data_IF_229291705349
#
_entry.id   IF_229291705349
#
_cell.length_a   1.000
_cell.length_b   1.000
_cell.length_c   1.000
_cell.angle_alpha   90.00
_cell.angle_beta   90.00
_cell.angle_gamma   90.00
#
_symmetry.space_group_name_H-M   'P 1'
#
loop_
_entity.id
_entity.type
_entity.pdbx_description
1 polymer ?
#
# COMPACT_ATOMS: atom_id res chain seq x y z
N UNK A 1 65.15 -21.47 13.28
CA UNK A 1 64.32 -22.07 12.89
C UNK A 1 63.23 -21.57 13.39
N UNK A 2 62.72 -20.38 12.82
CA UNK A 2 61.10 -19.62 13.38
C UNK A 2 60.09 -20.04 12.40
N UNK A 3 59.51 -20.54 13.47
CA UNK A 3 57.63 -20.96 12.85
C UNK A 3 57.18 -19.18 12.12
N UNK A 4 56.52 -19.74 10.81
CA UNK A 4 55.93 -19.21 10.17
C UNK A 4 54.38 -19.07 10.48
N UNK A 5 53.32 -17.90 10.55
CA UNK A 5 51.89 -18.17 11.12
C UNK A 5 51.30 -18.06 10.18
N UNK A 6 50.36 -18.89 9.97
CA UNK A 6 49.12 -19.38 8.31
C UNK A 6 48.24 -17.90 8.52
N UNK A 7 48.91 -16.89 7.34
CA UNK A 7 47.32 -15.93 7.38
C UNK A 7 46.17 -16.86 6.60
N UNK A 8 45.54 -17.01 7.78
CA UNK A 8 43.70 -17.41 7.37
C UNK A 8 43.21 -16.21 6.21
N UNK A 9 41.98 -16.63 5.38
CA UNK A 9 41.35 -15.63 4.35
C UNK A 9 41.12 -14.67 5.58
N UNK A 10 41.62 -13.11 4.89
CA UNK A 10 40.47 -12.03 5.84
C UNK A 10 39.04 -12.83 5.20
N UNK A 11 37.80 -11.92 6.05
CA UNK A 11 36.62 -12.02 5.75
C UNK A 11 36.49 -10.61 4.75
N UNK A 12 36.37 -10.98 3.53
CA UNK A 12 36.07 -9.77 2.38
C UNK A 12 34.57 -9.44 2.97
N UNK A 13 34.58 -8.04 3.54
CA UNK A 13 33.67 -7.51 3.78
C UNK A 13 32.76 -7.11 1.93
N UNK A 14 31.78 -7.71 1.92
CA UNK A 14 30.89 -7.80 0.61
C UNK A 14 31.33 -6.28 0.42
N UNK A 15 31.66 -5.38 -0.65
CA UNK A 15 31.45 -3.97 -1.07
C UNK A 15 30.23 -3.50 -1.86
N UNK A 16 29.45 -2.93 -1.62
CA UNK A 16 27.93 -2.89 -2.21
C UNK A 16 28.52 -2.11 -3.32
N UNK A 17 28.45 -2.62 -4.54
CA UNK A 17 28.60 -2.25 -5.64
C UNK A 17 28.27 -0.87 -5.89
N UNK A 18 27.88 0.10 -6.13
CA UNK A 18 27.34 1.54 -6.37
C UNK A 18 26.35 2.00 -7.22
N UNK A 19 26.86 0.76 -8.54
CA UNK A 19 25.79 0.64 -9.48
C UNK A 19 24.80 -0.85 -9.21
N UNK A 20 24.41 -1.01 -8.44
CA UNK A 20 23.02 -1.82 -7.70
C UNK A 20 21.66 -0.63 -8.83
N UNK A 21 21.85 -0.51 -9.91
CA UNK A 21 20.27 -0.63 -10.48
C UNK A 21 19.27 -1.12 -10.08
N UNK A 22 18.55 -0.20 -9.06
CA UNK A 22 17.38 -1.20 -8.58
C UNK A 22 15.95 -1.45 -9.27
N UNK A 23 16.12 -2.52 -10.19
CA UNK A 23 15.17 -2.69 -11.35
C UNK A 23 14.00 -2.95 -10.53
N UNK A 24 13.05 -1.99 -10.12
CA UNK A 24 11.68 -2.01 -9.08
C UNK A 24 10.52 -2.71 -10.05
N UNK A 25 10.01 -3.82 -9.78
CA UNK A 25 9.28 -4.61 -10.79
C UNK A 25 8.01 -3.95 -10.08
N UNK A 26 7.59 -2.61 -10.95
CA UNK A 26 6.30 -2.03 -11.04
C UNK A 26 5.19 -2.69 -10.85
N UNK A 27 4.99 -3.79 -12.16
CA UNK A 27 3.89 -4.21 -11.67
C UNK A 27 3.61 -5.82 -10.82
N UNK A 28 4.49 -6.21 -10.86
CA UNK A 28 4.48 -7.13 -9.44
C UNK A 28 4.21 -6.44 -8.48
N UNK A 29 4.53 -5.06 -8.06
CA UNK A 29 4.17 -4.10 -6.79
C UNK A 29 2.80 -4.12 -6.90
N UNK A 30 2.25 -4.08 -7.97
CA UNK A 30 0.77 -3.81 -8.27
C UNK A 30 -0.08 -5.09 -8.04
N UNK A 31 0.34 -6.03 -7.91
CA UNK A 31 -0.18 -6.93 -8.48
C UNK A 31 -0.42 -8.22 -7.21
N UNK A 32 1.37 -7.79 -6.26
CA UNK A 32 1.28 -8.17 -4.83
C UNK A 32 0.57 -7.35 -4.08
N UNK A 33 0.49 -6.08 -4.15
CA UNK A 33 -0.77 -5.19 -3.43
C UNK A 33 -2.29 -5.42 -3.29
N UNK A 34 -2.59 -5.76 -4.83
CA UNK A 34 -3.95 -6.25 -5.04
C UNK A 34 -4.41 -7.65 -4.17
N UNK A 35 -3.24 -8.54 -4.43
CA UNK A 35 -3.50 -9.76 -4.15
C UNK A 35 -3.47 -9.86 -2.28
N UNK A 36 -2.40 -9.10 -1.69
CA UNK A 36 -2.14 -9.26 -0.13
C UNK A 36 -3.97 -8.24 0.16
N UNK A 37 -4.14 -7.49 -0.43
CA UNK A 37 -5.28 -6.47 0.40
C UNK A 37 -6.79 -7.04 0.06
N UNK A 38 -6.98 -8.24 -0.87
CA UNK A 38 -8.00 -9.23 -0.84
C UNK A 38 -7.98 -9.60 -0.08
N UNK A 39 -6.90 -10.84 0.07
CA UNK A 39 -6.58 -11.78 0.79
C UNK A 39 -6.67 -11.10 2.45
N UNK A 40 -6.02 -10.24 2.95
CA UNK A 40 -6.14 -9.49 4.10
C UNK A 40 -7.62 -9.52 4.81
N UNK A 41 -8.41 -8.89 3.54
CA UNK A 41 -9.57 -8.56 4.35
C UNK A 41 -10.97 -9.65 3.77
N UNK A 42 -10.73 -10.27 3.05
CA UNK A 42 -11.53 -11.90 3.24
C UNK A 42 -10.77 -12.65 4.07
N UNK A 43 -9.76 -12.91 4.93
CA UNK A 43 -9.05 -13.93 5.71
C UNK A 43 -9.59 -12.94 7.41
N UNK A 44 -9.48 -11.78 7.28
CA UNK A 44 -9.46 -10.73 8.09
C UNK A 44 -7.55 -10.71 8.78
N UNK A 45 -6.99 -10.74 7.94
CA UNK A 45 -5.44 -10.96 8.35
C UNK A 45 -5.15 -9.22 8.89
N UNK A 46 -4.22 -8.65 9.89
CA UNK A 46 -3.64 -7.46 10.31
C UNK A 46 -3.55 -6.38 9.11
N UNK A 47 -4.22 -5.64 8.64
CA UNK A 47 -3.21 -4.98 7.59
C UNK A 47 -2.11 -4.70 7.71
N UNK A 48 -0.97 -4.24 8.96
CA UNK A 48 -0.21 -3.89 8.92
C UNK A 48 0.81 -5.37 8.46
N UNK A 49 0.58 -6.54 8.59
CA UNK A 49 1.12 -7.46 8.85
C UNK A 49 1.30 -7.98 6.89
N UNK A 50 -0.24 -7.60 6.45
CA UNK A 50 -0.01 -8.18 5.34
C UNK A 50 0.31 -6.61 3.86
N UNK A 51 0.93 -5.65 4.81
CA UNK A 51 1.71 -5.07 3.84
C UNK A 51 3.21 -4.50 4.26
N UNK A 52 3.43 -5.80 5.35
CA UNK A 52 5.17 -6.10 5.97
C UNK A 52 5.42 -6.91 4.65
N UNK A 53 4.38 -7.58 4.54
CA UNK A 53 4.64 -9.33 3.54
C UNK A 53 4.39 -8.75 2.02
N UNK A 54 4.27 -7.51 1.65
CA UNK A 54 4.90 -7.00 0.19
C UNK A 54 5.72 -6.51 -0.04
N UNK A 55 6.31 -5.68 0.73
CA UNK A 55 7.98 -5.27 0.49
C UNK A 55 9.22 -5.08 1.70
N UNK A 56 10.16 -5.62 1.71
CA UNK A 56 11.06 -5.09 2.83
C UNK A 56 10.78 -4.08 2.34
N UNK A 57 10.50 -3.22 4.37
CA UNK A 57 10.83 -2.18 4.43
C UNK A 57 11.77 -0.87 4.15
N UNK A 58 12.57 -1.97 3.30
CA UNK A 58 14.02 -1.27 3.15
C UNK A 58 13.34 -0.44 1.04
N UNK A 59 12.56 -0.96 0.36
CA UNK A 59 12.37 -1.05 -0.78
C UNK A 59 10.50 0.03 -0.47
N UNK A 60 10.10 0.22 0.51
CA UNK A 60 8.99 0.89 0.69
C UNK A 60 9.54 2.59 0.72
N UNK A 61 10.77 2.39 1.41
CA UNK A 61 11.81 3.89 1.39
C UNK A 61 12.12 4.41 -0.35
N UNK A 62 12.49 3.24 -0.57
CA UNK A 62 12.71 3.68 -2.81
C UNK A 62 11.58 3.58 -3.25
N UNK A 63 10.60 3.25 -2.97
CA UNK A 63 9.30 3.76 -3.60
C UNK A 63 8.74 4.56 -3.78
N UNK A 64 8.72 5.24 -2.01
CA UNK A 64 8.50 6.61 -1.83
C UNK A 64 9.30 7.55 -2.70
N UNK A 65 10.32 7.16 -2.48
CA UNK A 65 11.43 8.99 -3.50
C UNK A 65 11.36 8.38 -4.81
N UNK A 66 10.99 7.63 -5.71
CA UNK A 66 10.98 7.40 -6.91
C UNK A 66 9.26 7.41 -7.59
N UNK A 67 8.41 7.91 -6.70
CA UNK A 67 7.14 8.05 -7.32
C UNK A 67 6.27 6.13 -7.82
N UNK A 68 7.22 5.43 -7.65
CA UNK A 68 6.05 4.22 -7.87
C UNK A 68 5.43 3.60 -6.70
N UNK A 69 5.51 4.31 -5.55
CA UNK A 69 5.04 4.05 -4.61
C UNK A 69 3.77 3.94 -4.96
N UNK A 70 2.65 4.62 -6.17
CA UNK A 70 2.01 4.93 -6.39
C UNK A 70 1.06 3.42 -6.55
N UNK A 71 1.75 2.32 -7.43
CA UNK A 71 1.67 1.40 -8.06
C UNK A 71 1.08 0.14 -6.38
N UNK A 72 1.68 0.25 -5.36
CA UNK A 72 1.16 -0.97 -4.64
C UNK A 72 0.12 -0.31 -3.98
N UNK A 73 -0.48 1.40 -3.78
CA UNK A 73 -1.37 2.14 -3.41
C UNK A 73 -2.69 1.67 -4.11
N UNK A 74 -2.43 1.54 -5.26
CA UNK A 74 -3.09 1.28 -6.74
C UNK A 74 -3.74 0.20 -5.97
N UNK A 75 -2.77 -0.73 -6.21
CA UNK A 75 -3.10 -2.47 -5.85
C UNK A 75 -3.91 -2.74 -5.05
N UNK A 76 -3.60 -1.69 -3.32
CA UNK A 76 -4.24 -2.18 -2.52
C UNK A 76 -5.81 -2.17 -2.24
N UNK A 77 -6.31 -0.63 -3.41
CA UNK A 77 -7.00 -0.14 -3.18
C UNK A 77 -7.89 -0.97 -4.55
N UNK A 78 -8.00 -1.38 -5.60
CA UNK A 78 -8.31 -2.44 -6.53
C UNK A 78 -8.79 -3.46 -6.37
N UNK A 79 -7.64 -4.20 -5.18
CA UNK A 79 -7.53 -4.96 -4.23
C UNK A 79 -8.88 -5.25 -3.52
N UNK A 80 -9.14 -4.07 -2.48
CA UNK A 80 -9.99 -3.48 -1.85
C UNK A 80 -11.70 -4.11 -2.33
N UNK A 81 -11.54 -2.43 -3.25
CA UNK A 81 -12.86 -2.58 -4.07
C UNK A 81 -13.70 -3.82 -4.95
N UNK A 82 -12.44 -4.42 -5.75
CA UNK A 82 -13.19 -6.41 -6.12
C UNK A 82 -14.12 -6.87 -4.87
N UNK A 83 -13.14 -7.06 -3.81
CA UNK A 83 -13.11 -7.69 -2.94
C UNK A 83 -14.47 -7.19 -2.38
N UNK A 84 -14.92 -5.91 -2.02
CA UNK A 84 -16.16 -5.40 -1.40
C UNK A 84 -17.57 -5.10 -2.19
N UNK A 85 -17.05 -5.14 -3.74
CA UNK A 85 -18.29 -5.44 -5.03
C UNK A 85 -18.63 -6.65 -4.89
N UNK A 86 -17.76 -7.62 -4.80
CA UNK A 86 -17.71 -9.48 -5.24
C UNK A 86 -18.61 -9.50 -3.95
N UNK A 87 -19.20 -8.41 -2.43
CA UNK A 87 -20.15 -8.58 -1.33
C UNK A 87 -21.11 -8.05 -1.64
N UNK A 88 -21.33 -7.01 -2.36
CA UNK A 88 -22.45 -6.66 -3.09
C UNK A 88 -22.56 -5.51 -2.01
N UNK A 89 -20.97 -4.73 -1.35
CA UNK A 89 -20.92 -3.31 -0.16
C UNK A 89 -20.90 -2.51 -1.34
N UNK A 90 -22.06 -1.05 -1.10
CA UNK A 90 -22.22 -0.32 -1.37
C UNK A 90 -21.13 1.10 -1.09
N UNK A 91 -21.13 2.22 -2.02
CA UNK A 91 -20.40 3.38 -0.91
C UNK A 91 -21.31 3.99 0.26
N UNK A 92 -22.77 4.36 0.16
CA UNK A 92 -23.09 3.77 1.82
C UNK A 92 -22.45 3.10 2.93
N UNK A 93 -22.29 2.17 2.31
CA UNK A 93 -21.43 1.28 4.09
C UNK A 93 -20.52 1.30 4.52
N UNK A 94 -19.27 2.27 3.75
CA UNK A 94 -17.78 2.83 3.72
C UNK A 94 -18.28 3.71 5.43
N UNK A 95 -19.14 4.42 5.40
CA UNK A 95 -19.26 5.79 6.06
C UNK A 95 -18.67 6.84 5.92
N UNK A 96 -18.87 8.08 6.60
CA UNK A 96 -18.65 9.78 6.15
C UNK A 96 -17.38 9.73 5.69
N UNK A 97 -16.64 10.43 5.14
CA UNK A 97 -15.64 10.93 4.69
C UNK A 97 -15.14 11.53 5.77
N UNK A 98 -14.51 11.52 6.85
CA UNK A 98 -14.04 12.52 7.93
C UNK A 98 -13.34 13.73 7.17
N UNK A 99 -13.24 14.87 7.87
CA UNK A 99 -12.74 16.21 7.59
C UNK A 99 -11.10 16.47 8.18
N UNK A 100 -10.23 15.81 6.69
CA UNK A 100 -8.87 15.84 7.52
C UNK A 100 -8.56 17.72 7.51
N UNK A 101 -8.15 18.07 8.32
CA UNK A 101 -7.70 19.61 8.70
C UNK A 101 -6.27 19.64 7.83
N UNK A 102 -6.57 20.96 7.59
CA UNK A 102 -5.17 21.44 6.83
C UNK A 102 -3.88 21.32 7.62
N UNK A 103 -3.09 20.61 7.22
CA UNK A 103 -1.71 20.26 8.22
C UNK A 103 -0.46 19.05 7.32
N UNK A 104 -0.57 18.90 6.14
CA UNK A 104 0.37 18.05 5.67
C UNK A 104 -0.40 16.07 5.69
N UNK A 105 0.57 15.27 5.43
CA UNK A 105 0.31 14.18 5.20
C UNK A 105 0.48 13.35 6.95
N UNK A 106 -0.73 12.72 7.94
CA UNK A 106 -0.32 12.53 9.12
C UNK A 106 -1.57 11.18 8.95
N UNK A 107 -1.68 10.50 9.76
CA UNK A 107 -2.57 9.28 9.87
C UNK A 107 -4.27 9.88 9.79
N UNK A 108 -5.00 11.04 10.14
CA UNK A 108 -5.94 11.62 10.09
C UNK A 108 -6.04 11.60 8.46
N UNK A 109 -4.96 11.83 7.85
CA UNK A 109 -5.37 12.20 6.46
C UNK A 109 -4.91 11.25 5.69
N UNK A 110 -4.19 9.83 6.08
CA UNK A 110 -4.70 9.17 5.45
C UNK A 110 -5.35 8.25 5.46
N UNK A 111 -6.19 8.04 6.52
CA UNK A 111 -7.96 7.71 6.67
C UNK A 111 -8.93 8.40 6.09
N UNK A 112 -8.94 9.91 6.08
CA UNK A 112 -9.75 10.32 5.55
C UNK A 112 -9.65 10.05 3.82
N UNK A 113 -8.68 9.83 3.01
CA UNK A 113 -8.03 9.64 1.63
C UNK A 113 -8.25 8.12 1.19
N UNK A 114 -8.25 7.16 2.23
CA UNK A 114 -8.54 5.40 2.21
C UNK A 114 -10.12 5.72 2.04
N UNK A 115 -10.56 6.44 3.16
CA UNK A 115 -12.23 6.33 3.17
C UNK A 115 -12.44 7.05 2.31
N UNK A 116 -12.49 8.11 0.97
CA UNK A 116 -12.94 9.03 0.38
C UNK A 116 -12.45 8.24 -1.07
N UNK A 117 -11.84 7.31 -1.08
CA UNK A 117 -10.87 6.69 -2.69
C UNK A 117 -11.87 5.45 -2.42
N UNK A 118 -12.46 4.82 -0.89
CA UNK A 118 -13.36 3.40 -1.15
C UNK A 118 -14.58 3.86 -1.57
N UNK A 119 -15.47 5.05 -1.26
CA UNK A 119 -15.99 5.40 -1.10
C UNK A 119 -16.70 6.01 -3.14
N UNK A 120 -15.62 6.88 -3.55
CA UNK A 120 -15.66 7.12 -4.87
C UNK A 120 -15.79 5.73 -5.79
N UNK A 121 -14.51 5.04 -5.31
CA UNK A 121 -14.67 3.58 -6.63
C UNK A 121 -15.43 3.06 -5.97
N UNK A 122 -16.34 2.99 -5.68
CA UNK A 122 -18.05 2.07 -5.27
C UNK A 122 -18.93 3.21 -5.99
N UNK A 123 -18.95 4.10 -5.22
CA UNK A 123 -20.30 5.07 -6.26
C UNK A 123 -20.02 4.69 -7.55
N UNK A 124 -18.49 4.86 -8.30
CA UNK A 124 -18.59 4.90 -9.47
C UNK A 124 -18.38 3.51 -10.14
N UNK A 125 -18.37 3.02 -9.67
CA UNK A 125 -18.34 1.07 -9.71
C UNK A 125 -16.79 0.86 -10.46
N UNK A 126 -15.80 1.47 -10.16
CA UNK A 126 -14.45 1.94 -10.64
C UNK A 126 -14.09 0.41 -10.90
N UNK A 127 -13.31 0.57 -12.25
CA UNK A 127 -11.84 -0.75 -12.50
C UNK A 127 -10.84 -0.17 -12.24
N UNK A 128 -10.04 -1.40 -12.36
CA UNK A 128 -8.61 -0.95 -12.30
C UNK A 128 -7.82 0.76 -13.13
N UNK A 129 -8.20 0.73 -14.36
CA UNK A 129 -7.95 1.79 -14.43
C UNK A 129 -8.46 3.42 -14.42
N UNK A 130 -9.66 3.14 -13.87
CA UNK A 130 -10.55 4.60 -13.02
C UNK A 130 -9.63 4.53 -11.72
N UNK A 131 -9.10 3.36 -11.16
CA UNK A 131 -8.66 3.50 -9.58
C UNK A 131 -7.25 4.18 -10.09
N UNK A 132 -6.29 3.94 -11.06
CA UNK A 132 -5.22 4.60 -11.65
C UNK A 132 -5.21 5.92 -11.70
N UNK A 133 -6.25 6.19 -12.71
CA UNK A 133 -6.71 7.71 -12.78
C UNK A 133 -6.87 8.50 -11.21
N UNK A 134 -7.43 8.41 -10.65
CA UNK A 134 -8.06 8.48 -9.27
C UNK A 134 -6.74 8.70 -8.32
N UNK A 135 -5.95 7.62 -8.02
CA UNK A 135 -4.78 7.76 -7.54
C UNK A 135 -3.93 8.80 -7.74
N UNK A 136 -3.30 8.60 -9.12
CA UNK A 136 -2.39 9.55 -9.62
C UNK A 136 -3.14 11.47 -9.82
N UNK A 137 -4.40 11.34 -9.75
CA UNK A 137 -4.83 12.83 -9.81
C UNK A 137 -4.53 13.42 -8.53
N UNK A 138 -5.16 12.38 -7.62
CA UNK A 138 -4.99 12.84 -6.33
C UNK A 138 -3.47 12.80 -5.28
N UNK A 139 -2.26 12.01 -5.57
CA UNK A 139 -1.22 12.03 -5.46
C UNK A 139 -0.23 13.06 -6.38
N UNK A 140 -0.52 13.66 -7.44
CA UNK A 140 0.28 14.73 -8.32
C UNK A 140 0.05 15.99 -7.70
N UNK A 141 -0.95 16.43 -6.86
CA UNK A 141 -1.74 17.50 -6.51
C UNK A 141 -0.34 18.33 -6.09
N UNK A 142 -0.57 19.75 -5.96
CA UNK A 142 0.47 20.35 -5.30
C UNK A 142 0.88 20.60 -3.71
N UNK A 143 1.66 19.98 -2.82
CA UNK A 143 1.54 19.97 -1.69
C UNK A 143 2.28 18.50 -1.27
N UNK A 144 2.66 17.79 -2.43
CA UNK A 144 2.47 16.11 -1.96
C UNK A 144 4.26 15.74 -2.12
N UNK A 145 5.25 16.78 -2.26
CA UNK A 145 6.58 16.68 -2.34
C UNK A 145 7.19 16.15 -0.72
N UNK A 146 7.31 15.03 -0.92
CA UNK A 146 8.50 14.35 0.15
C UNK A 146 8.24 13.70 1.11
N UNK A 147 6.87 13.33 1.51
CA UNK A 147 6.54 12.39 2.97
C UNK A 147 5.10 11.49 2.16
N UNK A 148 5.27 11.10 1.27
CA UNK A 148 4.82 9.81 1.09
C UNK A 148 4.37 8.92 1.74
N UNK A 149 3.57 8.79 3.01
CA UNK A 149 3.40 7.52 3.72
C UNK A 149 2.43 6.70 3.21
N UNK A 150 3.41 6.45 2.30
CA UNK A 150 2.21 4.85 1.15
C UNK A 150 2.18 3.76 1.78
N UNK A 151 3.03 3.26 2.47
CA UNK A 151 2.55 1.52 3.35
C UNK A 151 1.65 2.31 4.34
N UNK A 152 1.53 3.36 5.10
CA UNK A 152 0.40 3.94 5.86
C UNK A 152 -1.10 3.88 5.25
N UNK A 153 -0.59 4.42 3.73
CA UNK A 153 -2.31 4.59 3.36
C UNK A 153 -2.49 3.23 2.67
N UNK A 154 -1.67 2.17 2.35
CA UNK A 154 -2.04 1.06 1.87
C UNK A 154 -2.72 -0.01 2.63
N UNK A 155 -2.19 0.07 4.26
CA UNK A 155 -2.36 -0.29 5.69
C UNK A 155 -3.79 0.25 5.69
N UNK A 156 -4.08 1.57 5.75
CA UNK A 156 -5.64 1.95 6.16
C UNK A 156 -6.08 2.01 5.00
N UNK A 157 -5.74 1.96 3.75
CA UNK A 157 -7.04 0.99 2.82
C UNK A 157 -7.27 0.07 2.90
N UNK A 158 -6.47 -1.00 3.59
CA UNK A 158 -7.10 -2.30 4.02
C UNK A 158 -7.84 -2.74 5.02
N UNK A 159 -7.33 -1.33 6.23
CA UNK A 159 -8.24 -1.26 7.41
C UNK A 159 -9.91 -1.12 7.36
N UNK A 160 -9.78 -0.18 6.45
CA UNK A 160 -10.90 0.58 6.30
C UNK A 160 -11.80 -0.12 5.36
N UNK A 161 -11.53 -1.08 4.68
CA UNK A 161 -12.02 -1.84 3.65
C UNK A 161 -12.00 -3.17 4.61
N UNK A 162 -11.85 -3.81 5.44
CA UNK A 162 -11.98 -5.18 5.95
C UNK A 162 -12.63 -4.68 7.56
N UNK A 163 -12.70 -3.45 7.45
CA UNK A 163 -13.64 -3.22 8.68
C UNK A 163 -15.07 -3.10 7.98
N UNK A 164 -15.64 -2.63 6.73
CA UNK A 164 -16.45 -2.61 5.79
C UNK A 164 -17.20 -3.91 5.54
N UNK A 165 -16.03 -4.51 4.84
CA UNK A 165 -15.96 -6.14 4.73
C UNK A 165 -17.08 -6.61 6.18
N UNK A 166 -16.42 -6.34 7.28
CA UNK A 166 -16.94 -7.11 8.69
C UNK A 166 -17.94 -6.90 8.99
N UNK A 167 -18.53 -5.60 8.96
CA UNK A 167 -19.64 -4.90 9.11
C UNK A 167 -20.54 -5.34 8.39
N UNK A 168 -20.52 -5.61 6.90
CA UNK A 168 -21.68 -6.03 5.85
C UNK A 168 -21.88 -7.50 6.23
N UNK A 169 -20.74 -8.51 6.56
CA UNK A 169 -21.12 -9.69 6.80
C UNK A 169 -21.58 -10.42 8.25
N UNK A 170 -21.59 -9.12 9.39
CA UNK A 170 -22.84 -9.35 10.17
C UNK A 170 -23.75 -8.82 10.37
N UNK A 171 -24.49 -8.28 8.46
CA UNK A 171 -25.75 -7.64 8.92
C UNK A 171 -26.11 -8.63 8.39
N UNK A 172 -25.94 -9.40 7.46
CA UNK A 172 -26.32 -10.97 6.63
C UNK A 172 -26.36 -11.92 7.53
N UNK A 173 -26.05 -12.03 8.86
CA UNK A 173 -25.96 -13.38 9.82
C UNK A 173 -27.05 -13.16 11.05
#
# INVERSE_FOLDING_TARGET
MFLRPVSGPEPSVPELDEDTQLVIDVYGAYETARSAARHAIEHGQPADAAASEMAPAKEWAVMNASWIGLFPVQGALCGAVETLQARGVTAGDVGPVPDARAGGWNAAYDHATAVRWLTEALERNSDARDIDLMVAETLESPGLNGDLRIRELVVEIMDVATRVFSAARSAEA
#
